data_IF_494953255082
#
_entry.id   IF_494953255082
#
_cell.length_a   1.000
_cell.length_b   1.000
_cell.length_c   1.000
_cell.angle_alpha   90.00
_cell.angle_beta   90.00
_cell.angle_gamma   90.00
#
_symmetry.space_group_name_H-M   'P 1'
#
loop_
_entity.id
_entity.type
_entity.pdbx_description
1 polymer ?
#
# COMPACT_ATOMS: atom_id res chain seq x y z
N UNK A 1 -20.21 -28.24 -7.12
CA UNK A 1 -18.69 -28.11 -6.14
C UNK A 1 -18.56 -26.30 -6.25
N UNK A 2 -18.50 -25.68 -4.94
CA UNK A 2 -18.35 -24.57 -4.90
C UNK A 2 -16.76 -23.86 -4.97
N UNK A 3 -16.82 -23.31 -5.77
CA UNK A 3 -15.31 -22.75 -6.73
C UNK A 3 -14.82 -22.00 -5.22
N UNK A 4 -13.53 -22.69 -4.94
CA UNK A 4 -12.84 -21.98 -3.63
C UNK A 4 -12.34 -20.64 -4.17
N UNK A 5 -12.80 -19.18 -3.24
CA UNK A 5 -12.55 -18.05 -3.77
C UNK A 5 -11.02 -17.74 -3.57
N UNK A 6 -9.85 -17.23 -4.54
CA UNK A 6 -8.88 -16.55 -4.14
C UNK A 6 -9.07 -15.63 -3.27
N UNK A 7 -8.26 -15.99 -2.10
CA UNK A 7 -8.01 -15.39 -0.92
C UNK A 7 -7.23 -13.93 -1.05
N UNK A 8 -8.29 -12.74 -0.61
CA UNK A 8 -7.76 -11.35 -1.11
C UNK A 8 -7.87 -11.08 -2.05
N UNK A 9 -8.35 -11.73 -3.35
CA UNK A 9 -8.59 -11.64 -4.59
C UNK A 9 -10.01 -10.35 -4.52
N UNK A 10 -9.73 -9.52 -5.66
CA UNK A 10 -10.87 -8.52 -6.05
C UNK A 10 -11.75 -9.29 -7.55
N UNK A 11 -12.89 -9.51 -7.06
CA UNK A 11 -13.89 -10.02 -8.21
C UNK A 11 -14.69 -8.62 -9.23
N UNK A 12 -13.99 -8.72 -10.17
CA UNK A 12 -14.79 -7.65 -10.80
C UNK A 12 -15.60 -8.90 -12.33
N UNK A 13 -16.68 -7.91 -13.04
CA UNK A 13 -17.71 -8.88 -14.05
C UNK A 13 -16.21 -9.33 -15.44
N UNK A 14 -15.06 -8.70 -15.65
CA UNK A 14 -14.09 -9.18 -16.48
C UNK A 14 -13.06 -10.22 -15.90
N UNK A 15 -12.43 -9.68 -14.79
CA UNK A 15 -11.41 -10.00 -14.17
C UNK A 15 -11.23 -10.39 -12.70
N UNK A 16 -10.71 -10.78 -12.70
CA UNK A 16 -10.46 -11.20 -11.36
C UNK A 16 -8.92 -11.11 -10.57
N UNK A 17 -8.22 -9.88 -9.46
CA UNK A 17 -7.09 -9.45 -9.15
C UNK A 17 -6.57 -9.28 -7.95
N UNK A 18 -5.28 -9.80 -7.67
CA UNK A 18 -4.68 -9.48 -6.70
C UNK A 18 -3.24 -8.79 -6.35
N UNK A 19 -3.18 -7.96 -6.24
CA UNK A 19 -1.79 -6.83 -6.40
C UNK A 19 -1.23 -6.52 -5.36
N UNK A 20 -0.28 -6.60 -5.35
CA UNK A 20 0.68 -6.10 -4.15
C UNK A 20 1.75 -5.38 -4.54
N UNK A 21 2.12 -3.98 -3.72
CA UNK A 21 2.90 -3.30 -4.43
C UNK A 21 3.74 -3.00 -3.18
N UNK A 22 5.07 -2.93 -3.06
CA UNK A 22 6.33 -1.83 -2.02
C UNK A 22 6.50 -0.80 -2.94
N UNK A 23 6.29 -0.13 -2.13
CA UNK A 23 6.41 1.28 -2.11
C UNK A 23 7.63 1.95 -1.35
N UNK A 24 8.67 2.33 -2.05
CA UNK A 24 10.02 2.98 -1.54
C UNK A 24 10.06 4.28 -1.83
N UNK A 25 9.89 5.42 -1.26
CA UNK A 25 11.00 6.14 -1.38
C UNK A 25 11.48 7.25 -0.59
N UNK A 26 12.29 8.28 -1.15
CA UNK A 26 12.93 9.20 -0.14
C UNK A 26 12.83 10.64 -0.04
N UNK A 27 13.24 11.70 0.74
CA UNK A 27 13.30 12.56 0.71
C UNK A 27 13.93 13.69 -0.22
N UNK A 28 13.49 14.47 -0.36
CA UNK A 28 14.31 15.03 -1.28
C UNK A 28 15.72 15.62 -0.82
N UNK A 29 16.91 15.58 -1.33
CA UNK A 29 17.83 15.70 -0.97
C UNK A 29 18.47 14.67 0.32
N UNK A 30 17.68 13.61 0.69
CA UNK A 30 17.98 12.64 1.87
C UNK A 30 17.80 14.10 3.13
N UNK A 31 17.10 14.63 3.03
CA UNK A 31 17.08 15.42 4.75
C UNK A 31 16.16 14.52 5.32
N UNK A 32 16.67 14.81 6.72
CA UNK A 32 16.22 14.27 7.66
C UNK A 32 14.68 14.96 8.19
N UNK A 33 13.65 14.75 7.26
CA UNK A 33 12.60 15.03 7.98
C UNK A 33 11.48 14.84 8.91
N UNK A 34 11.42 13.72 8.66
CA UNK A 34 10.71 12.68 9.45
C UNK A 34 10.96 12.41 10.53
N UNK A 35 12.01 12.95 11.58
CA UNK A 35 12.40 12.79 12.75
C UNK A 35 11.87 12.34 14.12
N UNK A 36 10.36 13.01 13.99
CA UNK A 36 9.41 12.45 14.73
C UNK A 36 8.62 11.58 14.71
N UNK A 37 7.56 10.64 15.10
CA UNK A 37 6.85 9.70 15.74
C UNK A 37 5.48 10.56 15.04
N UNK A 38 4.83 11.97 15.24
CA UNK A 38 4.04 12.45 14.66
C UNK A 38 4.13 13.00 13.16
N UNK A 39 5.51 13.15 12.52
CA UNK A 39 5.64 13.86 11.16
C UNK A 39 5.91 12.81 10.56
N UNK A 40 5.92 11.34 11.07
CA UNK A 40 6.42 10.06 10.35
C UNK A 40 4.51 9.37 10.09
N UNK A 41 3.60 10.08 10.76
CA UNK A 41 2.63 8.92 11.20
C UNK A 41 1.38 10.21 10.24
N UNK A 42 2.06 11.41 10.26
CA UNK A 42 1.24 12.79 9.16
C UNK A 42 1.52 11.96 8.07
N UNK A 43 2.65 11.73 7.82
CA UNK A 43 2.80 11.21 5.97
C UNK A 43 2.17 9.97 5.88
N UNK A 44 2.35 8.88 7.16
CA UNK A 44 1.82 7.49 6.82
C UNK A 44 0.38 7.25 6.41
N UNK A 45 -0.43 8.83 6.68
CA UNK A 45 -2.28 8.82 6.44
C UNK A 45 -2.47 9.39 5.00
N UNK A 46 -0.99 10.18 4.04
CA UNK A 46 -1.65 10.61 3.14
C UNK A 46 -1.59 9.78 2.14
N UNK A 47 -0.79 8.17 2.20
CA UNK A 47 -0.07 7.23 1.53
C UNK A 47 -1.49 6.41 1.53
#
# INVERSE_FOLDING_TARGET
MAKEEIRDAVYTRRYIYNFHYHLIWVTKYRNKTFVTEQLSNEMKSIL
#
